data_IF_875047279415
#
_entry.id   IF_875047279415
#
_cell.length_a   1.000
_cell.length_b   1.000
_cell.length_c   1.000
_cell.angle_alpha   90.00
_cell.angle_beta   90.00
_cell.angle_gamma   90.00
#
_symmetry.space_group_name_H-M   'P 1'
#
loop_
_entity.id
_entity.type
_entity.pdbx_description
1 polymer ?
#
# COMPACT_ATOMS: atom_id res chain seq x y z
N UNK A 1 -26.24 47.31 -26.51
CA UNK A 1 -25.07 47.42 -25.89
C UNK A 1 -24.81 47.93 -25.11
N UNK A 2 -25.10 47.22 -23.32
CA UNK A 2 -24.50 47.31 -22.13
C UNK A 2 -23.90 46.33 -22.04
N UNK A 3 -22.19 46.16 -21.75
CA UNK A 3 -21.07 45.64 -20.82
C UNK A 3 -21.57 45.35 -19.56
N UNK A 4 -22.32 44.38 -18.81
CA UNK A 4 -22.03 43.62 -17.70
C UNK A 4 -21.12 42.49 -17.51
N UNK A 5 -19.74 43.27 -16.90
CA UNK A 5 -18.65 42.23 -16.74
C UNK A 5 -18.95 42.47 -14.90
N UNK A 6 -19.30 41.22 -14.18
CA UNK A 6 -19.33 41.21 -12.94
C UNK A 6 -17.73 41.39 -12.10
N UNK A 7 -17.88 42.21 -11.19
CA UNK A 7 -16.49 42.52 -10.18
C UNK A 7 -16.22 41.10 -9.36
N UNK A 8 -15.15 41.00 -9.79
CA UNK A 8 -14.38 39.51 -8.90
C UNK A 8 -13.78 40.17 -7.69
N UNK A 9 -14.64 39.92 -6.71
CA UNK A 9 -13.85 40.13 -5.15
C UNK A 9 -12.83 39.19 -5.02
N UNK A 10 -11.63 40.38 -4.75
CA UNK A 10 -10.75 40.02 -4.23
C UNK A 10 -10.28 39.59 -2.66
N UNK A 11 -10.81 37.99 -2.71
CA UNK A 11 -10.39 37.78 -1.58
C UNK A 11 -8.80 37.33 -1.51
N UNK A 12 -8.81 38.47 -0.27
CA UNK A 12 -7.36 38.44 0.18
C UNK A 12 -7.01 36.34 1.09
N UNK A 13 -6.79 35.96 -0.07
CA UNK A 13 -6.48 34.50 0.03
C UNK A 13 -5.34 34.48 0.88
N UNK A 14 -5.45 34.54 1.94
CA UNK A 14 -4.13 34.13 3.54
C UNK A 14 -4.69 33.27 3.57
N UNK A 15 -5.02 31.75 2.92
CA UNK A 15 -5.33 29.85 3.32
C UNK A 15 -4.33 29.92 3.92
N UNK A 16 -4.07 30.11 5.35
CA UNK A 16 -3.24 28.63 5.93
C UNK A 16 -3.87 27.21 5.63
N UNK A 17 -3.22 26.60 5.20
CA UNK A 17 -3.72 25.09 4.49
C UNK A 17 -3.87 24.92 5.80
N UNK A 18 -5.23 24.48 6.02
CA UNK A 18 -6.27 23.87 6.98
C UNK A 18 -4.96 22.59 7.21
N UNK A 19 -5.04 22.31 8.84
CA UNK A 19 -4.13 21.58 9.44
C UNK A 19 -4.61 20.13 8.90
N UNK A 20 -3.18 19.32 8.88
CA UNK A 20 -4.00 18.18 8.78
C UNK A 20 -3.97 17.20 9.71
N UNK A 21 -5.73 16.85 9.59
CA UNK A 21 -6.17 15.95 10.50
C UNK A 21 -5.60 15.55 11.68
N UNK A 22 -5.27 15.24 12.87
CA UNK A 22 -4.35 14.18 13.41
C UNK A 22 -5.44 13.08 13.59
N UNK A 23 -4.73 11.92 13.20
CA UNK A 23 -5.33 11.19 13.18
C UNK A 23 -6.00 10.32 14.69
N UNK A 24 -6.56 11.25 15.20
CA UNK A 24 -7.39 10.35 16.05
C UNK A 24 -7.89 9.21 16.11
N UNK A 25 -7.01 8.32 15.76
CA UNK A 25 -7.59 7.18 15.63
C UNK A 25 -8.76 6.49 16.08
N UNK A 26 -9.84 6.86 16.04
CA UNK A 26 -11.42 7.20 16.31
C UNK A 26 -11.26 5.58 16.48
N UNK A 27 -11.51 5.69 18.78
CA UNK A 27 -11.70 4.37 18.79
C UNK A 27 -10.98 3.23 18.49
N UNK A 28 -10.35 2.63 18.57
CA UNK A 28 -9.67 1.32 18.49
C UNK A 28 -10.35 -0.01 19.31
N UNK A 29 -11.14 0.68 20.13
CA UNK A 29 -12.10 -0.53 20.85
C UNK A 29 -13.13 -0.83 20.24
N UNK A 30 -13.37 -0.75 19.20
CA UNK A 30 -14.74 -1.37 18.25
C UNK A 30 -14.42 -2.68 18.19
N UNK A 31 -15.00 -3.51 18.47
CA UNK A 31 -14.49 -4.97 18.55
C UNK A 31 -15.01 -5.58 17.30
N UNK A 32 -15.61 -4.74 16.63
CA UNK A 32 -16.69 -5.61 15.43
C UNK A 32 -15.66 -5.29 13.91
N UNK A 33 -14.52 -4.54 14.48
CA UNK A 33 -13.54 -4.40 13.46
C UNK A 33 -12.45 -5.61 13.11
N UNK A 34 -12.41 -6.36 14.19
CA UNK A 34 -11.72 -8.13 14.42
C UNK A 34 -12.90 -8.95 14.13
N UNK A 35 -14.04 -8.87 13.60
CA UNK A 35 -14.86 -9.64 13.28
C UNK A 35 -15.00 -10.51 12.14
N UNK A 36 -15.32 -11.46 11.92
CA UNK A 36 -15.01 -12.25 10.59
C UNK A 36 -17.03 -12.54 10.25
N UNK A 37 -17.18 -12.37 8.95
CA UNK A 37 -18.63 -13.07 8.34
C UNK A 37 -18.52 -14.46 9.08
N UNK A 38 -20.06 -14.45 8.87
CA UNK A 38 -19.66 -16.55 8.55
C UNK A 38 -19.16 -17.26 7.58
N UNK A 39 -19.26 -16.64 6.31
CA UNK A 39 -18.53 -17.12 4.78
C UNK A 39 -17.27 -16.83 4.83
N UNK A 40 -16.50 -15.76 5.33
CA UNK A 40 -15.29 -15.71 6.01
C UNK A 40 -14.28 -16.27 6.37
N UNK A 41 -15.30 -16.79 7.90
CA UNK A 41 -14.77 -17.51 8.62
C UNK A 41 -14.88 -18.72 8.29
N UNK A 42 -15.58 -19.67 7.76
CA UNK A 42 -15.88 -21.12 7.04
C UNK A 42 -14.82 -20.85 6.22
N UNK A 43 -14.46 -19.76 5.04
CA UNK A 43 -13.27 -20.34 4.14
C UNK A 43 -12.12 -20.43 4.81
N UNK A 44 -11.54 -19.51 5.82
CA UNK A 44 -10.87 -19.46 6.61
C UNK A 44 -10.41 -20.77 7.35
N UNK A 45 -11.57 -21.65 7.89
CA UNK A 45 -11.25 -22.56 8.26
C UNK A 45 -10.55 -23.68 7.23
N UNK A 46 -11.28 -23.83 5.80
CA UNK A 46 -10.93 -24.72 4.54
C UNK A 46 -9.85 -24.29 4.49
N UNK A 47 -9.23 -23.08 4.45
CA UNK A 47 -7.92 -22.77 3.97
C UNK A 47 -6.87 -23.06 5.35
N UNK A 48 -7.80 -23.15 6.51
CA UNK A 48 -6.48 -24.04 7.42
C UNK A 48 -6.24 -25.25 6.92
N UNK A 49 -7.57 -25.83 7.66
CA UNK A 49 -7.91 -27.67 7.16
C UNK A 49 -6.63 -27.63 6.08
N UNK A 50 -6.46 -26.78 4.47
CA UNK A 50 -5.97 -27.13 4.02
C UNK A 50 -4.73 -27.34 4.04
N UNK A 51 -4.20 -26.28 3.83
CA UNK A 51 -2.60 -25.79 4.57
C UNK A 51 -2.12 -27.13 5.43
N UNK A 52 -2.63 -27.57 6.73
CA UNK A 52 -2.37 -28.46 7.16
C UNK A 52 -2.16 -29.92 7.04
N UNK A 53 -3.01 -29.92 5.72
CA UNK A 53 -3.13 -31.17 5.25
C UNK A 53 -2.10 -31.44 4.43
N UNK A 54 -1.03 -29.87 3.96
CA UNK A 54 -0.24 -30.01 2.66
C UNK A 54 1.32 -30.14 3.65
N UNK A 55 1.67 -31.15 3.28
CA UNK A 55 3.48 -30.89 3.35
C UNK A 55 4.25 -29.95 2.91
N UNK A 56 3.71 -29.21 2.41
CA UNK A 56 4.75 -28.40 1.58
C UNK A 56 4.56 -27.19 1.97
N UNK A 57 3.69 -26.98 2.56
CA UNK A 57 3.18 -25.36 3.07
C UNK A 57 3.58 -25.00 4.80
N UNK A 58 3.92 -24.61 4.98
CA UNK A 58 4.31 -23.90 6.45
C UNK A 58 3.04 -23.58 7.15
N UNK A 59 2.63 -23.74 8.10
CA UNK A 59 1.38 -23.14 9.11
C UNK A 59 1.47 -21.92 9.46
N UNK A 60 0.27 -21.31 9.08
CA UNK A 60 0.59 -19.58 9.27
C UNK A 60 -0.57 -19.71 10.29
N UNK A 61 -0.27 -17.86 10.97
CA UNK A 61 -1.22 -17.78 11.84
C UNK A 61 -2.88 -18.03 11.42
N UNK A 62 -3.76 -17.49 12.66
CA UNK A 62 -5.57 -17.44 12.59
C UNK A 62 -5.81 -16.19 11.64
N UNK A 63 -4.74 -15.22 11.99
CA UNK A 63 -5.22 -13.89 11.41
C UNK A 63 -5.16 -14.24 9.67
N UNK A 64 -3.61 -14.95 9.68
CA UNK A 64 -3.16 -14.89 7.98
C UNK A 64 -4.47 -15.61 7.63
N UNK A 65 -4.64 -16.97 7.33
CA UNK A 65 -5.93 -17.52 7.18
C UNK A 65 -7.45 -16.44 6.80
N UNK A 66 -7.55 -15.70 7.91
CA UNK A 66 -8.40 -14.40 7.82
C UNK A 66 -8.27 -13.64 6.89
N UNK A 67 -7.33 -13.53 6.79
CA UNK A 67 -6.83 -12.28 5.82
C UNK A 67 -7.41 -12.93 4.25
N UNK A 68 -6.32 -13.86 3.95
CA UNK A 68 -6.70 -14.84 2.82
C UNK A 68 -7.76 -14.82 3.03
N UNK A 69 -8.90 -15.45 3.18
CA UNK A 69 -9.85 -15.81 3.66
C UNK A 69 -10.97 -14.45 2.56
N UNK A 70 -10.71 -12.98 3.32
CA UNK A 70 -11.52 -12.29 3.18
C UNK A 70 -10.84 -11.86 1.85
N UNK A 71 -9.68 -11.73 1.37
CA UNK A 71 -9.31 -10.73 0.09
C UNK A 71 -9.47 -11.46 -1.09
N UNK A 72 -9.37 -13.44 -1.07
CA UNK A 72 -9.59 -14.31 -1.84
C UNK A 72 -10.77 -14.84 -2.45
N UNK A 73 -12.05 -13.87 -1.77
CA UNK A 73 -13.48 -14.47 -1.41
C UNK A 73 -14.03 -14.64 -2.87
N UNK A 74 -13.54 -14.56 -4.02
CA UNK A 74 -13.69 -14.73 -5.47
C UNK A 74 -12.79 -16.15 -6.03
N UNK A 75 -11.75 -16.50 -5.70
CA UNK A 75 -11.24 -17.78 -5.73
C UNK A 75 -11.57 -18.97 -5.46
N UNK A 76 -10.83 -20.06 -6.32
CA UNK A 76 -10.65 -21.22 -5.35
C UNK A 76 -9.98 -21.29 -4.46
N UNK A 77 -9.96 -22.82 -3.83
CA UNK A 77 -9.33 -22.72 -2.70
C UNK A 77 -8.09 -23.22 -3.24
N UNK A 78 -7.72 -23.95 -4.34
CA UNK A 78 -6.25 -24.09 -5.08
C UNK A 78 -5.54 -22.72 -5.45
N UNK A 79 -6.63 -21.38 -5.87
CA UNK A 79 -5.71 -20.30 -6.42
C UNK A 79 -5.09 -19.80 -5.42
N UNK A 80 -6.05 -20.25 -3.98
CA UNK A 80 -5.36 -19.15 -2.36
C UNK A 80 -4.69 -20.06 -2.17
N UNK A 81 -4.40 -21.34 -2.32
CA UNK A 81 -3.10 -22.19 -1.66
C UNK A 81 -1.66 -21.85 -2.41
N UNK A 82 -2.18 -22.02 -3.65
CA UNK A 82 -1.24 -21.08 -4.80
C UNK A 82 0.13 -19.66 -4.25
N UNK A 83 -1.18 -19.21 -3.54
CA UNK A 83 -0.81 -17.66 -3.35
C UNK A 83 -0.10 -17.79 -2.38
N UNK A 84 -0.85 -18.77 -1.12
CA UNK A 84 -0.01 -19.01 0.14
C UNK A 84 1.43 -19.70 -0.63
N UNK A 85 1.53 -20.51 -1.15
CA UNK A 85 3.07 -20.86 -1.76
C UNK A 85 3.95 -20.07 -1.70
N UNK A 86 3.31 -19.24 -2.81
CA UNK A 86 4.28 -18.33 -3.31
C UNK A 86 5.12 -17.15 -2.29
N UNK A 87 3.43 -16.49 -1.36
CA UNK A 87 3.85 -15.71 0.06
C UNK A 87 5.15 -16.52 0.65
N UNK A 88 4.74 -17.75 1.10
CA UNK A 88 5.71 -18.42 1.82
C UNK A 88 7.24 -18.06 0.82
N UNK A 89 7.33 -19.10 0.28
CA UNK A 89 8.57 -19.14 -1.18
C UNK A 89 9.27 -17.50 -0.95
N UNK A 90 8.63 -16.24 -1.31
CA UNK A 90 9.09 -14.89 -1.24
C UNK A 90 9.60 -14.50 -0.31
N UNK A 91 9.26 -15.00 1.27
CA UNK A 91 9.41 -14.71 2.68
C UNK A 91 10.69 -15.30 2.54
N UNK A 92 10.84 -16.49 2.22
CA UNK A 92 12.16 -17.57 2.29
C UNK A 92 13.11 -16.93 1.29
N UNK A 93 13.17 -16.40 0.42
CA UNK A 93 14.01 -15.89 -0.77
C UNK A 93 14.63 -14.48 -0.18
N UNK A 94 13.91 -13.94 0.47
CA UNK A 94 13.90 -12.39 0.79
C UNK A 94 14.43 -12.41 2.29
N UNK A 95 14.32 -13.54 3.26
CA UNK A 95 14.87 -13.48 4.63
C UNK A 95 14.21 -13.00 5.28
N UNK A 96 12.36 -12.76 5.52
CA UNK A 96 11.49 -11.92 6.29
C UNK A 96 11.51 -13.11 7.31
N UNK A 97 11.64 -11.89 9.07
CA UNK A 97 11.67 -13.00 9.87
C UNK A 97 10.22 -12.91 10.44
N UNK A 98 9.31 -11.88 10.26
CA UNK A 98 8.06 -11.95 9.99
C UNK A 98 7.31 -11.38 11.59
N UNK A 99 8.48 -10.22 12.39
CA UNK A 99 8.42 -10.16 14.03
C UNK A 99 8.73 -7.85 13.23
N UNK A 100 7.57 -7.98 14.73
CA UNK A 100 7.58 -6.18 14.55
C UNK A 100 8.40 -5.68 14.85
N UNK A 101 10.13 -6.22 15.28
CA UNK A 101 11.03 -5.51 15.12
C UNK A 101 11.40 -5.62 13.49
N UNK A 102 11.82 -6.53 13.31
CA UNK A 102 12.09 -6.73 11.68
C UNK A 102 11.10 -5.61 10.81
N UNK A 103 9.73 -5.69 11.17
CA UNK A 103 8.87 -4.97 10.24
C UNK A 103 9.27 -3.66 10.03
N UNK A 104 9.48 -3.00 11.24
CA UNK A 104 10.05 -1.66 11.67
C UNK A 104 11.04 -1.50 10.96
N UNK A 105 12.14 -2.31 10.88
CA UNK A 105 13.76 -1.98 10.86
C UNK A 105 13.54 -2.23 9.44
N UNK A 106 12.79 -3.09 8.66
CA UNK A 106 12.67 -2.85 6.82
C UNK A 106 12.20 -2.04 6.34
N UNK A 107 10.97 -0.90 7.01
CA UNK A 107 10.37 0.01 6.61
C UNK A 107 11.35 1.76 6.93
N UNK A 108 11.63 1.40 8.13
CA UNK A 108 12.57 2.45 7.83
C UNK A 108 14.03 2.41 6.74
N UNK A 109 14.54 1.43 6.71
CA UNK A 109 15.61 1.29 5.57
C UNK A 109 14.99 1.66 4.25
N UNK A 110 13.75 0.98 3.98
CA UNK A 110 12.66 1.06 2.79
C UNK A 110 13.05 2.95 2.28
N UNK A 111 12.19 3.48 3.54
CA UNK A 111 12.13 5.02 3.42
C UNK A 111 13.31 5.44 3.73
N UNK A 112 14.57 5.32 4.14
CA UNK A 112 15.76 5.81 3.94
C UNK A 112 16.28 5.46 2.48
N UNK A 113 16.28 4.39 2.22
CA UNK A 113 16.54 4.15 0.66
C UNK A 113 16.11 5.28 -0.57
N UNK A 114 14.72 5.27 -0.35
CA UNK A 114 13.81 6.17 -1.20
C UNK A 114 13.17 7.16 -0.57
N UNK A 115 14.16 7.91 0.04
CA UNK A 115 13.54 9.00 1.12
C UNK A 115 12.77 10.09 0.14
N UNK A 116 11.16 10.33 0.68
CA UNK A 116 10.51 11.30 0.51
C UNK A 116 9.69 10.61 -0.80
N UNK A 117 10.15 9.22 -0.68
CA UNK A 117 9.08 8.82 -1.87
C UNK A 117 7.59 8.03 -1.81
N UNK A 118 8.19 7.47 -0.27
CA UNK A 118 6.28 7.91 0.56
C UNK A 118 6.13 9.18 1.60
N UNK A 119 5.07 9.89 0.64
CA UNK A 119 5.21 11.24 1.39
C UNK A 119 3.82 11.39 2.42
N UNK A 120 3.51 10.41 2.33
CA UNK A 120 1.86 10.25 3.27
C UNK A 120 1.56 8.69 3.65
N UNK A 121 1.12 8.59 4.89
CA UNK A 121 0.53 7.55 4.86
C UNK A 121 -0.60 7.10 6.27
N UNK A 122 -1.87 6.95 6.33
CA UNK A 122 -2.73 7.66 7.58
C UNK A 122 -4.07 7.38 7.10
N UNK A 123 -4.97 6.86 8.04
CA UNK A 123 -6.61 6.41 7.85
C UNK A 123 -7.19 7.59 7.56
N UNK A 124 -8.04 7.63 6.40
CA UNK A 124 -9.04 8.55 5.73
C UNK A 124 -10.35 8.10 5.94
N UNK A 125 -11.23 9.06 6.79
CA UNK A 125 -12.28 8.53 7.77
C UNK A 125 -13.44 8.89 6.71
N UNK A 126 -13.40 9.36 5.71
CA UNK A 126 -14.07 10.20 5.40
C UNK A 126 -14.22 8.68 3.73
N UNK A 127 -13.22 8.11 3.76
CA UNK A 127 -13.05 7.11 2.92
C UNK A 127 -13.02 5.48 3.37
N UNK A 128 -12.81 5.71 4.67
CA UNK A 128 -12.88 4.24 5.69
C UNK A 128 -11.36 3.89 5.09
N UNK A 129 -10.40 4.33 4.85
CA UNK A 129 -9.53 3.74 4.28
C UNK A 129 -8.35 4.11 4.53
N UNK A 130 -7.32 3.01 4.49
CA UNK A 130 -6.22 3.63 4.39
C UNK A 130 -5.64 4.47 3.33
N UNK A 131 -4.99 5.46 3.65
CA UNK A 131 -4.28 6.72 2.15
C UNK A 131 -2.88 6.41 2.28
N UNK A 132 -2.08 6.10 1.06
CA UNK A 132 -1.29 6.40 0.85
C UNK A 132 -0.44 7.28 -0.41
N UNK A 133 0.16 8.25 -0.29
CA UNK A 133 0.78 8.92 -1.10
C UNK A 133 2.23 8.88 -1.54
N UNK A 134 2.57 8.45 -3.02
CA UNK A 134 3.73 8.47 -3.60
C UNK A 134 4.27 10.04 -4.34
N UNK A 135 5.16 9.89 -4.17
CA UNK A 135 5.84 10.79 -5.15
C UNK A 135 7.06 9.74 -6.05
N UNK A 136 6.41 9.76 -7.03
CA UNK A 136 7.20 9.07 -8.07
C UNK A 136 8.70 9.89 -8.44
N UNK A 137 9.09 10.93 -8.62
CA UNK A 137 10.02 11.14 -8.65
C UNK A 137 11.29 10.63 -7.45
N UNK A 138 10.78 10.58 -6.68
CA UNK A 138 11.57 10.60 -5.66
C UNK A 138 12.39 8.80 -5.20
N UNK A 139 11.82 8.22 -6.24
CA UNK A 139 11.81 6.66 -6.17
C UNK A 139 13.24 6.51 -6.52
N UNK A 140 14.82 5.88 -6.01
CA UNK A 140 15.76 5.73 -6.22
C UNK A 140 16.03 4.24 -7.15
N UNK A 141 15.99 4.90 -8.48
CA UNK A 141 16.31 3.03 -9.04
C UNK A 141 18.10 3.07 -8.90
N UNK A 142 18.51 4.11 -9.09
CA UNK A 142 19.90 3.24 -8.71
C UNK A 142 20.24 2.43 -7.65
N UNK A 143 19.98 2.53 -6.43
CA UNK A 143 19.76 1.36 -5.13
C UNK A 143 19.28 0.20 -5.88
N UNK A 144 18.40 -0.23 -6.89
CA UNK A 144 18.36 -1.51 -7.06
C UNK A 144 18.98 -1.93 -8.29
N UNK A 145 20.59 -1.53 -8.23
CA UNK A 145 21.68 -1.82 -9.02
C UNK A 145 22.34 -2.75 -8.13
N UNK A 146 22.11 -2.47 -6.85
CA UNK A 146 22.41 -3.48 -5.67
C UNK A 146 21.75 -4.54 -4.93
N UNK A 147 22.29 -5.56 -4.53
CA UNK A 147 21.24 -6.22 -4.03
C UNK A 147 20.81 -6.29 -3.45
N UNK A 148 21.78 -5.60 -2.40
CA UNK A 148 20.78 -5.36 -0.93
C UNK A 148 19.93 -4.20 -1.19
N UNK A 149 19.33 -3.34 -2.07
CA UNK A 149 18.75 -2.03 -2.71
C UNK A 149 17.58 -2.89 -3.00
N UNK A 150 17.56 -4.37 -3.86
CA UNK A 150 16.30 -5.26 -3.76
C UNK A 150 16.12 -5.94 -3.29
N UNK A 151 16.80 -6.52 -2.01
CA UNK A 151 16.48 -7.13 -0.75
C UNK A 151 15.72 -5.79 0.29
N UNK A 152 15.96 -4.62 0.71
CA UNK A 152 15.38 -3.57 1.06
C UNK A 152 13.82 -3.42 0.55
N UNK A 153 13.91 -3.25 -0.68
CA UNK A 153 12.53 -3.11 -1.38
C UNK A 153 11.77 -3.90 -1.56
N UNK A 154 12.04 -5.11 -1.68
CA UNK A 154 11.31 -6.75 -1.27
C UNK A 154 11.15 -6.52 0.13
N UNK A 155 11.79 -6.39 0.98
CA UNK A 155 11.44 -6.42 2.70
C UNK A 155 10.59 -5.16 2.79
N UNK A 156 11.18 -4.29 2.67
CA UNK A 156 10.58 -2.94 2.69
C UNK A 156 8.61 -2.85 2.09
N UNK A 157 8.70 -3.37 1.08
CA UNK A 157 7.08 -3.84 0.18
C UNK A 157 6.37 -4.61 0.91
N UNK A 158 6.81 -5.32 1.50
CA UNK A 158 6.40 -6.83 2.01
C UNK A 158 5.73 -5.98 3.62
N UNK A 159 6.51 -5.48 4.33
CA UNK A 159 5.99 -4.37 5.42
C UNK A 159 5.29 -3.73 5.04
N UNK A 160 5.32 -3.07 4.31
CA UNK A 160 4.45 -1.85 4.09
C UNK A 160 2.97 -2.74 3.28
N UNK A 161 2.85 -3.76 2.99
CA UNK A 161 1.62 -4.21 2.95
C UNK A 161 0.77 -4.45 4.65
N UNK A 162 1.61 -4.85 5.03
CA UNK A 162 0.97 -5.26 6.19
C UNK A 162 0.80 -3.85 7.62
N UNK A 163 1.26 -2.49 7.19
CA UNK A 163 0.93 -1.67 7.24
C UNK A 163 -1.04 -0.96 7.04
N UNK A 164 -1.56 -1.46 5.76
CA UNK A 164 -2.57 -1.54 5.33
C UNK A 164 -3.41 -2.34 5.69
N UNK A 165 -3.32 -3.43 6.40
CA UNK A 165 -3.94 -4.66 6.96
C UNK A 165 -3.82 -4.98 8.61
N UNK A 166 -4.14 -3.79 9.46
CA UNK A 166 -3.83 -3.99 10.58
C UNK A 166 -5.02 -4.70 11.37
N UNK A 167 -5.99 -4.95 10.80
CA UNK A 167 -7.46 -5.19 11.05
C UNK A 167 -8.38 -5.94 10.30
N UNK A 168 -9.60 -6.42 10.17
CA UNK A 168 -10.30 -6.92 9.22
C UNK A 168 -10.74 -6.00 8.63
N UNK A 169 -11.25 -5.07 9.06
CA UNK A 169 -12.13 -3.65 8.51
C UNK A 169 -11.32 -2.85 7.71
N UNK A 170 -9.89 -2.80 7.67
CA UNK A 170 -8.71 -2.32 6.88
C UNK A 170 -9.02 -3.21 5.51
N UNK A 171 -8.51 -4.24 6.25
CA UNK A 171 -8.30 -5.40 4.91
C UNK A 171 -9.36 -5.62 3.41
N UNK A 172 -10.84 -5.67 4.35
CA UNK A 172 -11.85 -5.29 3.49
C UNK A 172 -12.05 -4.15 2.93
N UNK A 173 -11.50 -2.78 3.20
CA UNK A 173 -12.16 -1.64 2.94
C UNK A 173 -10.86 -1.46 1.43
N UNK A 174 -9.64 -2.14 1.88
CA UNK A 174 -7.99 -1.71 0.98
C UNK A 174 -7.65 -0.29 1.16
N UNK A 175 -6.84 -0.28 0.42
CA UNK A 175 -6.00 0.96 0.51
C UNK A 175 -6.19 1.66 -0.66
N UNK A 176 -6.28 2.73 -0.51
CA UNK A 176 -5.65 3.95 -1.44
C UNK A 176 -5.06 4.54 -1.59
N UNK A 177 -3.85 4.50 -3.26
CA UNK A 177 -2.99 4.56 -3.36
C UNK A 177 -3.05 5.91 -4.43
N UNK A 178 -2.39 7.18 -4.29
CA UNK A 178 -2.37 8.22 -4.63
C UNK A 178 -0.39 8.72 -5.15
N UNK A 179 -0.68 9.03 -6.75
CA UNK A 179 1.13 8.72 -7.16
C UNK A 179 1.00 10.28 -7.57
N UNK A 180 2.06 10.78 -7.08
CA UNK A 180 2.37 12.44 -7.74
C UNK A 180 3.08 11.95 -8.57
N UNK A 181 3.44 12.21 -10.10
CA UNK A 181 4.35 12.10 -10.94
C UNK A 181 4.32 13.60 -11.79
N UNK A 182 4.18 14.88 -11.00
CA UNK A 182 4.51 15.95 -11.82
C UNK A 182 5.88 15.85 -11.80
N UNK A 183 6.65 16.37 -12.84
CA UNK A 183 8.01 16.74 -13.14
C UNK A 183 8.68 15.31 -13.24
N UNK A 184 8.38 13.95 -13.50
CA UNK A 184 8.69 13.01 -13.66
C UNK A 184 9.33 12.87 -15.41
N UNK A 185 10.35 12.98 -15.72
CA UNK A 185 11.45 13.10 -16.84
C UNK A 185 12.04 11.31 -16.24
N UNK A 186 11.70 10.64 -18.06
CA UNK A 186 12.27 9.31 -18.17
C UNK A 186 13.58 8.92 -17.84
N UNK A 187 14.23 8.79 -16.65
CA UNK A 187 15.39 8.28 -16.01
C UNK A 187 15.26 7.16 -15.72
N UNK A 188 16.07 6.15 -16.87
CA UNK A 188 16.41 5.08 -16.77
C UNK A 188 15.26 4.13 -16.86
N UNK A 189 15.03 3.88 -18.12
CA UNK A 189 13.59 2.87 -18.89
C UNK A 189 14.25 1.67 -18.71
N UNK A 190 15.40 1.21 -18.97
CA UNK A 190 15.66 -0.08 -19.07
C UNK A 190 15.86 -1.17 -17.94
N UNK A 191 15.61 0.32 -16.72
CA UNK A 191 16.05 -0.56 -15.13
C UNK A 191 15.13 -0.88 -14.74
N UNK A 192 14.06 -0.28 -14.73
CA UNK A 192 12.87 -0.16 -13.82
C UNK A 192 12.03 -1.04 -14.51
N UNK A 193 12.19 -1.28 -15.82
CA UNK A 193 11.04 -2.36 -16.97
C UNK A 193 11.69 -3.18 -17.10
N UNK A 194 13.13 -3.42 -17.00
CA UNK A 194 13.97 -4.79 -16.91
C UNK A 194 13.94 -5.47 -15.45
N UNK A 195 13.41 -4.61 -14.37
CA UNK A 195 13.46 -5.09 -13.02
C UNK A 195 12.39 -5.88 -12.98
N UNK A 196 11.04 -5.25 -13.09
CA UNK A 196 9.68 -5.38 -13.36
C UNK A 196 9.37 -6.19 -14.29
N UNK A 197 10.00 -6.90 -15.49
CA UNK A 197 9.84 -7.76 -16.36
C UNK A 197 10.46 -9.14 -16.04
N UNK A 198 11.66 -8.56 -15.72
CA UNK A 198 12.28 -10.02 -15.39
C UNK A 198 12.85 -10.73 -14.41
N UNK A 199 12.82 -9.42 -13.21
CA UNK A 199 13.40 -9.89 -11.42
C UNK A 199 12.62 -10.30 -10.25
N UNK A 200 11.16 -10.48 -11.10
CA UNK A 200 10.40 -10.15 -10.22
C UNK A 200 9.97 -9.39 -8.77
N UNK A 201 10.35 -8.48 -9.01
CA UNK A 201 10.94 -7.48 -7.13
C UNK A 201 9.69 -6.90 -6.88
N UNK A 202 8.71 -6.15 -7.91
CA UNK A 202 7.56 -5.25 -7.26
C UNK A 202 6.10 -6.11 -7.31
N UNK A 203 6.18 -6.33 -8.75
CA UNK A 203 4.66 -6.95 -9.17
C UNK A 203 4.59 -8.29 -8.31
N UNK A 204 5.50 -8.82 -8.13
CA UNK A 204 5.19 -10.10 -7.46
C UNK A 204 4.74 -9.63 -5.81
N UNK A 205 5.49 -8.82 -5.16
CA UNK A 205 5.14 -8.82 -3.76
C UNK A 205 3.10 -8.47 -3.51
N UNK A 206 3.28 -7.56 -4.92
CA UNK A 206 2.09 -6.80 -4.82
C UNK A 206 0.94 -7.49 -5.32
N UNK A 207 0.95 -8.99 -5.91
CA UNK A 207 0.71 -9.95 -6.50
C UNK A 207 0.07 -11.26 -5.47
N UNK A 208 1.15 -11.56 -4.62
CA UNK A 208 1.18 -12.33 -3.67
C UNK A 208 0.56 -11.91 -2.33
N UNK A 209 0.99 -10.21 -2.24
CA UNK A 209 0.38 -10.22 -0.57
C UNK A 209 -1.24 -10.04 -0.65
N UNK A 210 -2.09 -10.94 0.00
CA UNK A 210 -3.18 -10.68 0.06
C UNK A 210 -3.58 -9.19 1.08
N UNK A 211 -3.99 -8.22 0.24
CA UNK A 211 -4.80 -6.82 0.29
C UNK A 211 -5.70 -6.45 -0.81
N UNK A 212 -6.29 -5.75 -0.82
CA UNK A 212 -7.30 -4.94 -1.64
C UNK A 212 -7.08 -3.60 -2.09
N UNK A 213 -7.19 -3.55 -3.70
CA UNK A 213 -6.59 -2.17 -4.24
C UNK A 213 -8.38 -1.67 -4.37
N UNK A 214 -8.55 -0.42 -3.53
CA UNK A 214 -9.22 0.81 -3.32
C UNK A 214 -9.37 1.37 -4.81
N UNK A 215 -8.60 1.89 -5.10
CA UNK A 215 -8.16 3.06 -6.01
C UNK A 215 -6.19 3.41 -6.19
N UNK A 216 -6.64 3.35 -7.36
CA UNK A 216 -4.73 4.00 -7.66
C UNK A 216 -5.17 5.13 -8.42
N UNK A 217 -4.46 6.04 -7.66
CA UNK A 217 -4.62 7.66 -8.65
C UNK A 217 -3.58 8.19 -9.02
N UNK A 218 -3.60 8.26 -10.41
CA UNK A 218 -2.06 9.02 -10.89
C UNK A 218 -2.12 10.40 -10.98
N UNK A 219 -1.40 11.14 -10.08
CA UNK A 219 -2.12 12.65 -10.23
C UNK A 219 -0.91 13.25 -10.87
N UNK A 220 -1.31 14.39 -11.70
CA UNK A 220 -0.01 15.56 -12.29
C UNK A 220 0.67 14.49 -13.51
N UNK A 221 0.71 13.61 -14.05
CA UNK A 221 1.10 12.33 -14.70
C UNK A 221 0.96 13.24 -16.17
N UNK A 222 2.50 13.11 -16.92
CA UNK A 222 2.53 13.80 -18.09
C UNK A 222 2.56 12.72 -19.11
N UNK A 223 2.32 13.04 -20.53
CA UNK A 223 1.62 11.87 -21.45
C UNK A 223 2.57 10.65 -21.39
N UNK A 224 4.07 10.66 -20.56
CA UNK A 224 4.98 9.24 -20.67
C UNK A 224 4.41 8.40 -19.67
N UNK A 225 3.57 9.18 -18.35
CA UNK A 225 3.64 7.96 -17.35
C UNK A 225 2.23 7.25 -17.48
N UNK A 226 1.00 8.35 -18.24
CA UNK A 226 -0.04 7.76 -18.93
C UNK A 226 0.11 6.79 -19.86
N UNK A 227 1.40 6.81 -20.73
CA UNK A 227 1.45 5.61 -21.26
C UNK A 227 1.85 4.41 -20.85
N UNK A 228 2.99 4.26 -19.73
CA UNK A 228 3.56 3.55 -19.00
C UNK A 228 2.14 2.90 -18.38
N UNK A 229 1.69 3.78 -17.69
CA UNK A 229 0.46 2.62 -16.83
C UNK A 229 -0.58 2.43 -17.33
N UNK A 230 -0.85 2.91 -18.87
CA UNK A 230 -1.92 2.05 -19.71
C UNK A 230 -1.22 0.91 -20.17
N UNK A 231 -0.09 0.70 -20.59
CA UNK A 231 0.71 -0.21 -20.72
C UNK A 231 0.57 -1.41 -19.38
N UNK A 232 1.02 -0.98 -18.27
CA UNK A 232 0.95 -1.56 -17.13
C UNK A 232 -0.44 -2.39 -16.81
N UNK A 233 -1.10 -1.33 -17.07
CA UNK A 233 -2.79 -2.08 -16.60
C UNK A 233 -3.71 -3.20 -17.57
N UNK A 234 -2.67 -3.44 -18.56
CA UNK A 234 -2.98 -4.23 -19.98
C UNK A 234 -2.01 -5.74 -19.13
N UNK A 235 -1.51 -5.80 -18.53
CA UNK A 235 -0.74 -6.76 -17.91
C UNK A 235 -1.18 -7.07 -16.99
N UNK A 236 -2.18 -6.71 -15.95
CA UNK A 236 -2.89 -6.44 -14.41
C UNK A 236 -4.40 -7.01 -14.90
N UNK A 237 -5.04 -8.14 -13.81
CA UNK A 237 -5.90 -8.82 -14.00
C UNK A 237 -6.89 -7.52 -14.26
N UNK A 238 -8.35 -7.95 -15.13
CA UNK A 238 -9.04 -6.85 -15.30
C UNK A 238 -9.68 -5.86 -13.95
N UNK A 239 -9.49 -6.67 -12.52
CA UNK A 239 -10.15 -6.59 -11.45
C UNK A 239 -9.65 -4.97 -10.80
N UNK A 240 -8.45 -5.23 -10.64
CA UNK A 240 -7.04 -4.14 -10.77
C UNK A 240 -7.15 -3.20 -11.55
N UNK A 241 -6.60 -3.61 -12.99
CA UNK A 241 -7.00 -2.35 -14.25
C UNK A 241 -8.31 -1.43 -13.95
N UNK A 242 -9.62 -1.87 -13.26
CA UNK A 242 -10.08 -0.49 -13.24
C UNK A 242 -10.25 0.46 -12.22
N UNK A 243 -8.99 -0.69 -11.12
CA UNK A 243 -8.93 0.68 -9.78
C UNK A 243 -8.11 2.05 -10.42
N UNK A 244 -7.82 1.94 -11.64
CA UNK A 244 -6.49 2.78 -11.93
C UNK A 244 -7.68 4.31 -12.20
N UNK A 245 -6.90 5.54 -11.65
CA UNK A 245 -7.53 6.75 -12.14
C UNK A 245 -6.62 7.41 -13.09
N UNK A 246 -6.40 7.43 -14.44
CA UNK A 246 -5.45 8.42 -15.04
C UNK A 246 -5.98 9.69 -15.03
N UNK A 247 -4.74 10.36 -14.77
CA UNK A 247 -5.48 12.22 -15.44
C UNK A 247 -5.71 12.97 -14.46
N UNK A 248 -5.53 12.77 -12.99
CA UNK A 248 -5.94 13.28 -12.09
C UNK A 248 -5.12 14.21 -11.79
N UNK A 249 -5.69 15.60 -11.97
CA UNK A 249 -5.50 17.21 -11.82
C UNK A 249 -5.11 18.04 -10.78
N UNK A 250 -3.79 17.93 -9.59
CA UNK A 250 -4.03 19.18 -8.75
C UNK A 250 -3.89 19.99 -8.60
N UNK A 251 -4.36 21.23 -8.35
CA UNK A 251 -3.75 22.77 -8.60
C UNK A 251 -2.54 23.08 -8.28
N UNK A 252 -1.65 22.10 -7.27
CA UNK A 252 -0.66 22.34 -6.11
C UNK A 252 0.04 20.65 -6.63
N UNK A 253 1.46 20.94 -6.88
CA UNK A 253 1.71 19.46 -6.39
C UNK A 253 1.89 18.48 -5.09
N UNK A 254 1.54 17.21 -5.20
CA UNK A 254 1.34 16.68 -3.54
C UNK A 254 2.30 16.89 -2.56
N UNK A 255 3.45 16.86 -3.11
CA UNK A 255 4.57 17.20 -2.10
C UNK A 255 4.70 18.59 -1.29
N UNK A 256 4.03 19.79 -1.91
CA UNK A 256 3.58 20.58 -0.91
C UNK A 256 2.48 20.61 -0.39
N UNK A 257 1.87 19.80 -0.01
CA UNK A 257 0.51 19.30 1.08
C UNK A 257 1.38 18.30 2.24
N UNK A 258 1.91 17.36 1.48
CA UNK A 258 2.09 15.91 2.20
C UNK A 258 3.51 16.15 2.95
N UNK A 259 4.21 16.97 2.73
CA UNK A 259 5.69 17.47 3.58
C UNK A 259 5.94 18.83 3.91
N UNK A 260 4.83 18.90 4.28
CA UNK A 260 4.10 20.55 5.62
C UNK A 260 4.72 20.03 6.78
N UNK A 261 5.31 20.71 7.64
CA UNK A 261 6.02 21.96 7.29
C UNK A 261 7.30 21.83 6.63
N UNK A 262 7.91 20.60 6.99
CA UNK A 262 9.31 19.98 5.87
C UNK A 262 9.41 19.01 6.42
N UNK A 263 9.92 18.34 5.14
CA UNK A 263 10.37 17.26 4.57
C UNK A 263 10.82 16.04 5.94
N UNK A 264 11.56 16.70 6.91
CA UNK A 264 12.06 15.79 8.29
C UNK A 264 10.57 15.63 9.15
N UNK A 265 10.16 16.39 9.38
CA UNK A 265 9.04 16.00 10.31
C UNK A 265 7.75 15.47 9.40
N UNK A 266 7.65 15.57 8.14
CA UNK A 266 6.98 14.78 7.40
C UNK A 266 7.04 13.02 7.65
N UNK A 267 8.36 12.74 7.40
CA UNK A 267 9.07 11.69 7.61
C UNK A 267 9.29 11.35 8.95
N UNK A 268 9.21 11.62 9.97
CA UNK A 268 9.02 11.51 11.61
C UNK A 268 7.35 11.00 11.62
N UNK A 269 6.28 11.68 11.15
CA UNK A 269 4.63 11.59 11.04
C UNK A 269 4.91 10.07 10.82
N UNK A 270 5.06 10.23 9.15
CA UNK A 270 5.14 8.72 8.39
C UNK A 270 5.40 7.84 8.94
N UNK A 271 7.38 7.69 9.79
CA UNK A 271 7.39 6.54 10.24
C UNK A 271 6.53 6.31 11.89
N UNK A 272 5.97 6.85 12.50
CA UNK A 272 5.24 6.80 13.52
C UNK A 272 3.68 6.37 13.20
N UNK A 273 2.81 6.60 11.60
CA UNK A 273 1.92 6.01 11.74
C UNK A 273 2.53 4.69 11.05
N UNK A 274 3.13 4.29 9.97
CA UNK A 274 4.09 3.04 9.76
C UNK A 274 3.62 2.36 11.39
N UNK A 275 4.31 2.50 12.16
CA UNK A 275 5.00 1.52 13.35
C UNK A 275 3.74 1.28 14.21
N UNK A 276 2.95 2.40 14.20
CA UNK A 276 1.26 2.02 14.91
C UNK A 276 0.84 1.36 13.94
N UNK A 277 0.32 0.99 13.00
CA UNK A 277 -0.12 0.32 12.11
C UNK A 277 0.42 -1.48 12.38
N UNK A 278 1.56 -1.36 11.82
CA UNK A 278 2.72 -2.37 12.22
C UNK A 278 2.32 -2.95 13.69
N UNK A 279 2.35 -2.22 14.79
CA UNK A 279 2.09 -2.14 15.79
C UNK A 279 0.67 -3.15 16.37
N UNK A 280 -0.37 -2.23 16.02
CA UNK A 280 -1.62 -2.90 15.41
C UNK A 280 -1.94 -3.93 15.48
N UNK A 281 -1.23 -4.35 13.82
CA UNK A 281 -1.43 -5.62 13.24
C UNK A 281 -1.03 -6.82 14.02
N UNK A 282 0.37 -7.06 14.81
CA UNK A 282 0.91 -7.69 15.35
C UNK A 282 0.29 -7.87 16.59
N UNK A 283 -0.56 -7.16 16.89
CA UNK A 283 -1.34 -7.64 17.92
C UNK A 283 -2.54 -8.09 18.08
N UNK A 284 -3.21 -7.41 17.18
CA UNK A 284 -4.39 -8.52 15.94
C UNK A 284 -3.81 -9.60 16.32
N UNK A 285 -2.92 -10.23 14.87
CA UNK A 285 -2.12 -11.58 14.87
C UNK A 285 -1.67 -12.16 15.89
N UNK A 286 -1.16 -12.01 17.21
CA UNK A 286 -1.05 -12.65 18.63
C UNK A 286 -2.31 -13.33 19.39
N UNK A 287 -3.65 -12.20 18.69
CA UNK A 287 -4.66 -12.47 19.96
C UNK A 287 -5.81 -13.15 18.93
N UNK A 288 -5.74 -13.08 17.41
CA UNK A 288 -6.41 -13.84 17.01
C UNK A 288 -6.75 -14.96 16.81
N UNK A 289 -8.16 -16.02 17.10
CA UNK A 289 -8.05 -17.34 17.05
C UNK A 289 -8.99 -17.78 16.84
N UNK A 290 -9.36 -18.57 15.32
CA UNK A 290 -9.58 -18.87 14.35
C UNK A 290 -10.62 -20.07 15.34
N UNK A 291 -12.14 -19.89 15.69
CA UNK A 291 -13.09 -20.83 16.05
C UNK A 291 -13.98 -21.19 15.66
#
# INVERSE_FOLDING_TARGET
MNDNQPALDDDDGNGNPAPIPHNDHGNNSDSSRMELDQQERRRALDLKEAVEACSDLDNLSDFWYAQVAIVDKDLSLEESLERIHDLQTFRREHDILENLEDAKKSLFLFNQTHRGHIMHFGYSDPHQSYLVTFDLIKFDTHALRLRRGIKNLASGSYYLHHTFSPDFAAIRQGVIFVVECGGYIWKAPGMLTAHLLHNGGIPDAHAIYPFYWKSFKVCNAGVLVNILVSTFRRILPNRLSAKFELGCQTDIRLDQICLVPDEEEALKRLDYNMAEALQMRYQNEATFCLE
#
